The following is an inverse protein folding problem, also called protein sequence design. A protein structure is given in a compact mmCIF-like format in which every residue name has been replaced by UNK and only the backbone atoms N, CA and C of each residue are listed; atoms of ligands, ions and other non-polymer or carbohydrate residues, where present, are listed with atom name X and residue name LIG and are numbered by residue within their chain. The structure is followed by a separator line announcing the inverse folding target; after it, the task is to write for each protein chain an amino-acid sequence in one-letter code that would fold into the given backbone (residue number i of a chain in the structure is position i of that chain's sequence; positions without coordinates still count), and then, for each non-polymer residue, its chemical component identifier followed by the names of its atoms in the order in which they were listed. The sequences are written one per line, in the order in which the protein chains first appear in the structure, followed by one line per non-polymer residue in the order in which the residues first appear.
data_IF_631508860460
#
_entry.id   IF_631508860460
#
_cell.length_a   1.000
_cell.length_b   1.000
_cell.length_c   1.000
_cell.angle_alpha   90.00
_cell.angle_beta   90.00
_cell.angle_gamma   90.00
#
_symmetry.space_group_name_H-M   'P 1'
#
loop_
_entity.id
_entity.type
_entity.pdbx_description
1 polymer ?
#
# COMPACT_ATOMS: atom_id res chain seq x y z
N UNK A 1 38.14 10.00 1.46
CA UNK A 1 37.45 9.41 0.77
C UNK A 1 37.20 8.10 0.83
N UNK A 2 35.92 7.82 1.31
CA UNK A 2 35.79 6.32 1.67
C UNK A 2 34.26 5.82 0.88
N UNK A 3 34.44 5.57 -0.44
CA UNK A 3 32.80 4.93 -1.25
C UNK A 3 32.03 4.07 -0.12
N UNK A 4 33.00 3.08 0.67
CA UNK A 4 31.76 2.53 1.36
C UNK A 4 30.54 3.40 2.27
N UNK A 5 30.97 4.80 2.42
CA UNK A 5 30.12 5.62 3.56
C UNK A 5 29.36 6.67 2.28
N UNK A 6 29.36 6.29 1.24
CA UNK A 6 28.98 7.30 0.27
C UNK A 6 26.96 6.72 -0.06
N UNK A 7 26.38 7.88 0.02
CA UNK A 7 25.07 7.34 -0.32
C UNK A 7 24.89 7.13 -1.91
N UNK A 8 24.30 5.82 -2.20
CA UNK A 8 24.35 5.13 -3.16
C UNK A 8 22.62 4.71 -4.16
N UNK A 9 22.64 4.71 -5.27
CA UNK A 9 20.61 4.78 -5.88
C UNK A 9 20.93 3.87 -6.71
N UNK A 10 20.08 3.05 -7.33
CA UNK A 10 19.89 2.29 -8.24
C UNK A 10 19.58 3.38 -9.18
N UNK A 11 19.93 3.10 -10.46
CA UNK A 11 19.65 3.71 -11.94
C UNK A 11 18.95 2.46 -12.55
N UNK A 12 17.85 2.45 -12.93
CA UNK A 12 17.77 2.00 -14.63
C UNK A 12 18.11 2.30 -15.68
N UNK A 13 18.41 1.56 -16.51
CA UNK A 13 19.19 1.37 -17.73
C UNK A 13 18.51 2.85 -19.13
N UNK A 14 16.92 2.50 -18.66
CA UNK A 14 16.18 3.13 -20.09
C UNK A 14 15.13 3.62 -19.30
N UNK A 15 15.60 4.24 -18.04
CA UNK A 15 15.19 5.50 -17.23
C UNK A 15 16.23 6.46 -16.28
N UNK A 16 16.96 7.20 -17.66
CA UNK A 16 17.78 7.92 -16.73
C UNK A 16 17.19 8.93 -15.98
N UNK A 17 17.91 9.49 -14.86
CA UNK A 17 17.56 10.36 -13.95
C UNK A 17 16.60 9.95 -12.85
N UNK A 18 15.74 8.92 -12.86
CA UNK A 18 15.09 7.64 -12.24
C UNK A 18 16.38 7.79 -10.27
N UNK A 19 16.13 7.86 -9.92
CA UNK A 19 17.09 7.16 -8.91
C UNK A 19 16.21 6.10 -7.98
N UNK A 20 16.70 5.25 -7.40
CA UNK A 20 16.18 4.30 -6.25
C UNK A 20 17.46 3.94 -5.24
N UNK A 21 16.77 4.44 -4.19
CA UNK A 21 17.74 4.84 -3.11
C UNK A 21 18.03 3.74 -2.44
N UNK A 22 18.88 3.19 -1.85
CA UNK A 22 19.15 1.72 -1.37
C UNK A 22 19.60 2.18 0.07
N UNK A 23 18.45 1.28 0.79
CA UNK A 23 18.78 1.95 2.63
C UNK A 23 19.53 0.96 2.64
N UNK A 24 20.42 1.03 3.97
CA UNK A 24 21.21 -0.19 4.17
C UNK A 24 20.99 0.07 6.42
N UNK A 25 20.52 -1.04 6.92
CA UNK A 25 20.36 -1.08 8.38
C UNK A 25 20.93 -2.57 9.40
N UNK A 26 21.02 -2.43 10.26
CA UNK A 26 21.77 -3.37 11.15
C UNK A 26 21.20 -4.83 10.53
N UNK A 27 20.01 -4.47 9.86
CA UNK A 27 19.00 -5.72 9.47
C UNK A 27 19.16 -6.11 8.09
N UNK A 28 19.79 -5.33 7.31
CA UNK A 28 20.25 -5.82 5.86
C UNK A 28 19.98 -4.58 4.86
N UNK A 29 19.94 -4.79 3.80
CA UNK A 29 19.60 -3.72 2.79
C UNK A 29 18.62 -3.81 1.92
N UNK A 30 18.12 -2.86 1.80
CA UNK A 30 16.52 -2.60 1.28
C UNK A 30 17.04 -1.94 0.15
N UNK A 31 16.64 -2.42 -1.54
CA UNK A 31 16.84 -1.84 -2.45
C UNK A 31 15.42 -1.30 -3.12
N UNK A 32 13.93 -1.84 -3.06
CA UNK A 32 13.00 -1.61 -3.61
C UNK A 32 12.30 -2.22 -2.17
N UNK A 33 11.05 -0.94 -1.70
CA UNK A 33 10.14 -0.89 -0.84
C UNK A 33 9.07 -0.85 -1.44
N UNK A 34 7.83 -2.05 -1.77
CA UNK A 34 6.97 -1.69 -2.76
C UNK A 34 5.78 -0.74 -1.91
N UNK A 35 5.46 0.01 -2.53
CA UNK A 35 3.12 0.50 -1.45
C UNK A 35 2.94 -0.95 -0.87
N UNK A 36 2.00 -0.62 0.13
CA UNK A 36 1.19 -1.45 0.54
C UNK A 36 -0.06 -0.88 -0.50
N UNK A 37 -0.97 -2.42 -0.76
CA UNK A 37 -2.40 -2.16 -1.35
C UNK A 37 -3.25 -2.27 -0.60
N UNK A 38 -4.15 -1.03 -0.72
CA UNK A 38 -5.43 -0.58 -0.67
C UNK A 38 -6.38 -0.07 -1.28
N UNK A 39 -7.60 -0.90 -1.14
CA UNK A 39 -8.55 -1.14 -2.25
C UNK A 39 -9.69 -0.95 -1.55
N UNK A 40 -9.57 0.60 0.29
CA UNK A 40 -10.95 0.49 0.28
C UNK A 40 -11.98 1.33 -0.34
N UNK A 41 -11.16 2.10 -1.18
CA UNK A 41 -12.13 3.23 -1.66
C UNK A 41 -12.83 2.32 -3.53
N UNK A 42 -12.22 1.36 -3.43
CA UNK A 42 -12.74 0.81 -4.88
C UNK A 42 -13.52 -0.40 -4.43
N UNK A 43 -14.15 -0.82 -3.40
CA UNK A 43 -15.55 -2.29 -2.96
C UNK A 43 -16.05 -1.89 -4.26
N UNK A 44 -16.98 -1.13 -4.60
CA UNK A 44 -17.90 -1.38 -6.03
C UNK A 44 -17.14 -2.27 -7.16
N UNK A 45 -15.77 -1.74 -7.78
CA UNK A 45 -14.85 -2.51 -8.58
C UNK A 45 -14.36 -4.18 -8.22
N UNK A 46 -14.10 -4.32 -7.07
CA UNK A 46 -14.46 -5.86 -6.26
C UNK A 46 -14.97 -6.58 -6.41
N UNK A 47 -16.45 -5.92 -5.93
CA UNK A 47 -17.49 -6.83 -5.90
C UNK A 47 -18.22 -6.97 -7.80
N UNK A 48 -18.16 -5.97 -8.31
CA UNK A 48 -18.13 -6.51 -9.91
C UNK A 48 -17.74 -7.33 -10.05
N UNK A 49 -16.62 -7.24 -10.31
CA UNK A 49 -15.48 -8.33 -10.47
C UNK A 49 -15.62 -9.50 -10.18
N UNK A 50 -17.17 -9.67 -9.09
CA UNK A 50 -16.97 -10.99 -9.06
C UNK A 50 -16.17 -11.66 -8.19
N UNK A 51 -15.56 -11.20 -7.24
CA UNK A 51 -14.38 -11.41 -6.00
C UNK A 51 -15.70 -11.52 -4.85
N UNK A 52 -15.74 -13.44 -4.22
CA UNK A 52 -16.20 -13.52 -3.03
C UNK A 52 -15.87 -13.64 -2.24
N UNK A 53 -14.30 -13.26 -2.02
CA UNK A 53 -13.93 -12.99 -0.31
C UNK A 53 -12.58 -11.95 -0.81
N UNK A 54 -12.22 -11.01 0.40
CA UNK A 54 -10.85 -10.45 0.31
C UNK A 54 -9.96 -10.93 1.31
N UNK A 55 -9.02 -11.52 0.77
CA UNK A 55 -7.74 -11.54 1.69
C UNK A 55 -7.21 -10.42 2.74
N UNK A 56 -7.08 -10.04 3.67
CA UNK A 56 -5.94 -9.11 4.18
C UNK A 56 -4.93 -9.69 4.45
N UNK A 57 -3.86 -8.96 4.07
CA UNK A 57 -2.75 -9.78 4.65
C UNK A 57 -1.59 -9.11 5.67
N UNK A 58 -1.90 -9.37 6.82
CA UNK A 58 -1.21 -9.35 8.31
C UNK A 58 -0.21 -10.23 8.68
N UNK A 59 0.28 -10.88 8.66
CA UNK A 59 1.30 -11.74 8.96
C UNK A 59 2.46 -11.52 9.94
N UNK A 60 3.07 -9.60 9.27
CA UNK A 60 3.89 -9.02 9.89
C UNK A 60 3.71 -7.90 10.40
N UNK A 61 1.95 -8.09 10.74
CA UNK A 61 2.06 -6.74 11.60
C UNK A 61 1.18 -7.03 12.92
N UNK A 62 1.11 -6.10 13.70
CA UNK A 62 0.52 -6.22 15.10
C UNK A 62 -1.24 -6.48 15.00
N UNK A 63 -1.69 -7.19 16.13
CA UNK A 63 -2.91 -7.82 16.16
C UNK A 63 -3.67 -6.32 16.29
N UNK A 64 -3.27 -5.11 16.43
CA UNK A 64 -4.14 -4.30 16.37
C UNK A 64 -4.19 -3.64 14.46
N UNK A 65 -3.44 -3.99 13.94
CA UNK A 65 -3.32 -3.45 12.57
C UNK A 65 -4.42 -4.84 11.88
N UNK A 66 -4.60 -5.71 12.34
CA UNK A 66 -5.27 -7.31 11.53
C UNK A 66 -6.66 -6.41 12.05
N UNK A 67 -6.73 -6.46 13.49
CA UNK A 67 -8.07 -5.75 13.94
C UNK A 67 -8.74 -4.45 13.17
N UNK A 68 -8.01 -3.35 13.15
CA UNK A 68 -8.28 -2.09 12.63
C UNK A 68 -8.81 -2.53 11.11
N UNK A 69 -8.03 -2.49 10.03
CA UNK A 69 -7.84 -2.82 9.01
C UNK A 69 -8.99 -3.83 8.24
N UNK A 70 -9.32 -4.94 9.51
CA UNK A 70 -10.63 -5.80 9.05
C UNK A 70 -12.08 -4.88 9.48
N UNK A 71 -12.20 -4.18 10.51
CA UNK A 71 -12.86 -3.26 10.97
C UNK A 71 -13.57 -2.52 9.54
N UNK A 72 -12.39 -1.74 9.38
CA UNK A 72 -12.24 -1.05 8.13
C UNK A 72 -13.16 -1.38 6.71
N UNK A 73 -12.35 -2.28 6.27
CA UNK A 73 -13.13 -3.17 5.32
C UNK A 73 -14.36 -3.42 5.48
N UNK A 74 -14.82 -3.87 6.04
CA UNK A 74 -16.07 -4.81 6.91
C UNK A 74 -16.85 -3.92 6.65
N UNK A 75 -17.02 -2.49 7.42
CA UNK A 75 -17.68 -1.29 7.19
C UNK A 75 -18.21 -0.80 5.75
N UNK A 76 -16.63 -0.58 5.07
CA UNK A 76 -16.94 -0.31 3.72
C UNK A 76 -17.96 -1.06 2.57
N UNK A 77 -17.54 -2.72 3.16
CA UNK A 77 -18.08 -3.85 1.93
C UNK A 77 -19.96 -3.43 2.81
N UNK A 78 -19.97 -3.23 4.20
CA UNK A 78 -21.61 -3.56 4.55
C UNK A 78 -22.08 -2.06 3.98
N UNK A 79 -21.73 -1.17 4.05
CA UNK A 79 -21.91 0.38 3.83
C UNK A 79 -22.65 0.18 1.75
N UNK A 80 -21.39 -0.27 1.44
CA UNK A 80 -21.14 -0.89 -0.49
C UNK A 80 -22.99 -1.66 -0.20
N UNK A 81 -23.33 -2.88 0.80
CA UNK A 81 -23.84 -3.36 0.35
C UNK A 81 -25.61 -2.78 0.63
N UNK A 82 -25.49 -2.35 1.65
CA UNK A 82 -26.83 -1.26 1.85
C UNK A 82 -27.50 -0.50 0.71
N UNK A 83 -26.62 -0.04 -0.50
CA UNK A 83 -26.89 0.95 -1.14
C UNK A 83 -25.81 1.12 -2.39
N UNK A 84 -25.69 0.00 -2.98
CA UNK A 84 -24.87 -0.60 -3.95
C UNK A 84 -25.08 0.66 -5.04
N UNK A 85 -24.11 1.20 -5.41
CA UNK A 85 -23.84 2.35 -6.32
C UNK A 85 -22.30 2.46 -7.30
N UNK A 86 -22.53 3.13 -8.19
CA UNK A 86 -21.05 2.89 -8.77
C UNK A 86 -20.33 4.68 -8.38
N UNK A 87 -20.92 4.90 -8.02
CA UNK A 87 -20.27 6.48 -7.33
C UNK A 87 -20.18 5.96 -5.38
N UNK A 88 -19.90 4.53 -5.21
CA UNK A 88 -19.86 4.69 -3.81
C UNK A 88 -19.04 4.90 -3.02
N UNK A 89 -18.48 5.39 -2.15
CA UNK A 89 -17.19 5.79 -1.26
C UNK A 89 -17.42 5.72 0.13
N UNK A 90 -16.62 5.17 0.53
CA UNK A 90 -16.58 4.37 1.98
C UNK A 90 -16.67 6.36 2.70
N UNK A 91 -17.38 6.39 3.81
CA UNK A 91 -17.13 7.22 4.85
C UNK A 91 -15.95 7.80 5.54
N UNK A 92 -15.73 9.19 5.25
CA UNK A 92 -14.37 9.34 5.43
C UNK A 92 -13.52 8.42 6.91
N UNK A 93 -14.32 8.49 7.90
CA UNK A 93 -13.81 7.88 8.99
C UNK A 93 -13.10 6.30 8.75
N UNK A 94 -13.67 5.83 7.82
CA UNK A 94 -13.69 4.02 7.89
C UNK A 94 -11.85 4.61 6.66
N UNK A 95 -11.94 5.60 6.07
CA UNK A 95 -11.02 5.66 5.20
C UNK A 95 -9.42 6.33 6.72
N UNK A 96 -9.74 6.66 7.09
CA UNK A 96 -8.57 7.64 8.38
C UNK A 96 -8.24 6.37 9.31
N UNK A 97 -9.38 5.37 9.84
CA UNK A 97 -8.79 4.03 10.40
C UNK A 97 -7.74 3.04 9.21
N UNK A 98 -7.78 3.32 8.18
CA UNK A 98 -6.69 2.23 7.44
C UNK A 98 -5.21 3.31 7.49
N UNK A 99 -5.55 4.64 8.30
CA UNK A 99 -4.22 5.70 8.19
C UNK A 99 -3.60 5.25 10.26
N UNK A 100 -4.31 5.23 10.66
CA UNK A 100 -3.92 4.94 12.18
C UNK A 100 -2.71 3.81 12.50
N UNK A 101 -2.82 2.78 11.60
CA UNK A 101 -2.05 1.48 11.75
C UNK A 101 -0.91 1.60 10.87
N UNK A 102 -0.22 0.87 11.03
CA UNK A 102 1.18 1.31 10.45
C UNK A 102 1.12 0.26 9.25
N UNK A 103 2.04 1.44 8.21
CA UNK A 103 1.98 1.16 6.85
C UNK A 103 2.92 1.69 5.75
N UNK A 104 3.03 1.55 4.76
CA UNK A 104 3.70 2.07 3.29
C UNK A 104 2.92 2.93 2.61
N UNK A 105 3.31 3.68 2.10
CA UNK A 105 2.43 4.66 0.86
C UNK A 105 1.28 3.71 0.82
N UNK A 106 0.05 4.29 0.58
CA UNK A 106 -0.65 3.38 0.08
C UNK A 106 -0.92 3.48 -1.93
N UNK A 107 -0.94 2.30 -2.25
CA UNK A 107 -1.63 1.94 -3.62
C UNK A 107 -2.74 1.26 -4.32
N UNK A 108 -3.02 1.03 -5.29
CA UNK A 108 -3.76 0.60 -5.93
C UNK A 108 -3.20 -1.08 -6.76
N UNK A 109 -2.09 -1.06 -6.00
CA UNK A 109 -0.78 -2.12 -6.44
C UNK A 109 -0.93 -2.37 -8.46
N UNK A 110 -1.35 -2.84 -9.18
CA UNK A 110 -1.89 -3.22 -10.60
C UNK A 110 -3.13 -3.13 -11.30
N UNK A 111 -4.20 -2.81 -10.58
CA UNK A 111 -5.69 -2.78 -10.54
C UNK A 111 -6.01 -2.07 -11.75
N UNK A 112 -5.21 -0.61 -11.47
CA UNK A 112 -5.85 0.49 -12.62
C UNK A 112 -4.78 0.84 -13.71
N UNK A 113 -3.84 0.33 -12.98
CA UNK A 113 -2.32 0.88 -14.16
C UNK A 113 -1.26 -0.60 -14.75
N UNK A 114 -1.00 -0.18 -15.78
CA UNK A 114 -0.02 -1.15 -16.21
C UNK A 114 1.16 -1.03 -14.85
N UNK A 115 1.82 -2.22 -15.21
CA UNK A 115 3.16 -2.52 -14.08
C UNK A 115 4.50 -1.81 -14.90
N UNK A 116 4.05 -0.91 -13.42
CA UNK A 116 5.21 0.41 -14.03
C UNK A 116 5.99 0.38 -12.27
N UNK A 117 7.41 0.18 -12.28
CA UNK A 117 8.15 0.11 -10.92
C UNK A 117 7.77 1.52 -10.23
N UNK A 118 7.74 2.37 -10.46
CA UNK A 118 7.53 3.63 -10.29
C UNK A 118 6.30 3.88 -9.39
N UNK A 119 4.91 3.34 -9.99
CA UNK A 119 3.71 3.37 -9.58
C UNK A 119 3.67 2.48 -8.19
N UNK A 120 4.26 1.18 -7.98
CA UNK A 120 4.41 0.53 -7.08
C UNK A 120 5.56 0.62 -5.83
N UNK A 121 6.48 1.57 -5.59
CA UNK A 121 7.41 1.37 -5.53
C UNK A 121 7.31 2.86 -4.18
N UNK A 122 7.52 2.49 -3.43
CA UNK A 122 7.56 3.81 -2.06
C UNK A 122 9.08 4.26 -1.78
N UNK A 123 9.47 5.44 -2.60
CA UNK A 123 10.46 6.23 -2.25
C UNK A 123 10.79 6.96 -0.88
N UNK A 124 9.48 7.00 -0.18
CA UNK A 124 9.62 7.53 1.25
C UNK A 124 10.04 6.05 1.81
N UNK A 125 11.28 6.22 2.52
CA UNK A 125 11.83 4.95 2.87
C UNK A 125 11.52 4.43 4.10
N UNK A 126 10.48 3.09 4.70
CA UNK A 126 10.01 2.81 5.96
C UNK A 126 8.29 2.88 5.97
N UNK A 127 8.24 2.08 7.60
CA UNK A 127 6.59 2.18 7.34
C UNK A 127 6.23 3.49 8.84
N UNK A 128 5.46 4.19 7.92
CA UNK A 128 4.59 5.23 8.66
C UNK A 128 4.30 4.81 10.17
N UNK A 129 4.66 5.07 11.30
CA UNK A 129 4.51 4.17 12.84
C UNK A 129 2.98 4.81 13.10
N UNK A 130 2.67 4.01 14.11
CA UNK A 130 1.30 4.01 14.29
C UNK A 130 1.60 4.63 15.34
#
# INVERSE_FOLDING_TARGET
AQPCRWEYALVQKDRQGHYFPIDNNENGTYILNSKDMCMIEHIPDLVKAGIDSFKIEGRAKSAYYTAVITNAYRAAIDGYLKNPSDDYKPEQWIIDETRKVSYREYGTGFFYEAPRIDANVSYEGGYRRE
#
